data_IF_765939132438
#
_entry.id   IF_765939132438
#
_cell.length_a   1.000
_cell.length_b   1.000
_cell.length_c   1.000
_cell.angle_alpha   90.00
_cell.angle_beta   90.00
_cell.angle_gamma   90.00
#
_symmetry.space_group_name_H-M   'P 1'
#
loop_
_entity.id
_entity.type
_entity.pdbx_description
1 polymer ?
#
# COMPACT_ATOMS: atom_id res chain seq x y z
N UNK A 1 8.82 21.03 20.63
CA UNK A 1 7.51 20.48 19.81
C UNK A 1 8.17 18.83 19.82
N UNK A 2 7.24 18.47 20.48
CA UNK A 2 7.19 16.51 20.99
C UNK A 2 6.38 16.53 19.26
N UNK A 3 7.28 15.76 18.52
CA UNK A 3 6.53 14.39 17.47
C UNK A 3 5.73 13.53 18.51
N UNK A 4 4.31 13.19 18.08
CA UNK A 4 3.71 12.50 18.81
C UNK A 4 3.94 10.84 19.00
N UNK A 5 3.70 10.19 20.19
CA UNK A 5 4.42 9.03 20.26
C UNK A 5 4.11 7.92 19.28
N UNK A 6 2.59 8.13 18.93
CA UNK A 6 2.05 7.81 17.75
C UNK A 6 2.64 7.61 16.14
N UNK A 7 3.20 8.98 16.15
CA UNK A 7 3.80 9.22 14.70
C UNK A 7 4.98 8.46 14.15
N UNK A 8 5.90 8.42 15.84
CA UNK A 8 7.32 8.00 16.12
C UNK A 8 7.21 6.21 16.05
N UNK A 9 6.21 5.42 16.55
CA UNK A 9 5.16 4.51 16.26
C UNK A 9 4.95 3.81 14.73
N UNK A 10 4.53 4.63 14.64
CA UNK A 10 4.57 4.64 12.71
C UNK A 10 5.56 4.30 11.87
N UNK A 11 6.49 5.59 12.02
CA UNK A 11 7.20 5.60 11.28
C UNK A 11 8.44 4.14 11.70
N UNK A 12 8.76 3.70 12.69
CA UNK A 12 8.89 2.65 13.44
C UNK A 12 8.37 1.10 12.70
N UNK A 13 6.99 1.25 12.03
CA UNK A 13 6.23 -0.06 11.80
C UNK A 13 6.57 0.21 10.26
N UNK A 14 6.35 1.38 9.51
CA UNK A 14 7.18 1.24 8.45
C UNK A 14 8.25 1.08 8.22
N UNK A 15 9.09 1.32 8.99
CA UNK A 15 10.28 1.07 9.04
C UNK A 15 10.75 -0.34 9.10
N UNK A 16 10.10 -0.96 9.80
CA UNK A 16 10.07 -2.97 10.14
C UNK A 16 9.36 -3.11 8.68
N UNK A 17 8.28 -2.28 8.33
CA UNK A 17 7.83 -2.80 6.94
C UNK A 17 8.57 -2.76 5.95
N UNK A 18 9.45 -1.79 5.85
CA UNK A 18 10.60 -1.54 5.00
C UNK A 18 11.50 -2.67 4.81
N UNK A 19 11.93 -3.16 5.97
CA UNK A 19 13.16 -4.06 6.46
C UNK A 19 12.85 -5.35 5.98
N UNK A 20 11.62 -5.53 6.18
CA UNK A 20 10.84 -7.20 6.11
C UNK A 20 10.79 -6.83 4.71
N UNK A 21 10.62 -6.33 3.98
CA UNK A 21 10.48 -6.14 2.29
C UNK A 21 12.21 -6.30 1.94
N UNK A 22 13.04 -5.37 2.91
CA UNK A 22 14.35 -6.08 2.02
C UNK A 22 14.57 -7.37 2.52
N UNK A 23 14.33 -8.10 3.28
CA UNK A 23 14.71 -9.82 3.73
C UNK A 23 13.77 -10.95 2.88
N UNK A 24 12.69 -9.85 2.03
CA UNK A 24 11.68 -10.65 1.47
C UNK A 24 12.26 -10.60 0.15
N UNK A 25 12.66 -9.77 -0.38
CA UNK A 25 13.62 -9.58 -1.26
C UNK A 25 14.85 -10.01 -1.62
N UNK A 26 15.44 -10.15 -0.45
CA UNK A 26 16.61 -11.12 -0.75
C UNK A 26 16.52 -13.01 -0.75
N UNK A 27 15.40 -13.19 -0.43
CA UNK A 27 15.14 -14.46 -0.62
C UNK A 27 14.58 -14.76 -2.04
N UNK A 28 13.81 -13.59 -2.69
CA UNK A 28 12.88 -13.81 -3.98
C UNK A 28 14.48 -13.69 -5.15
N UNK A 29 15.78 -13.40 -5.06
CA UNK A 29 16.52 -13.22 -5.97
C UNK A 29 17.86 -14.36 -5.71
N UNK A 30 17.89 -14.89 -4.27
CA UNK A 30 18.22 -16.43 -4.51
C UNK A 30 18.00 -17.66 -5.01
N UNK A 31 16.43 -17.31 -5.40
CA UNK A 31 15.60 -18.59 -6.07
C UNK A 31 16.08 -19.01 -7.12
N UNK A 32 17.13 -18.24 -7.65
CA UNK A 32 17.34 -18.21 -9.54
C UNK A 32 18.86 -18.60 -9.58
N UNK A 33 19.45 -19.05 -8.64
CA UNK A 33 20.55 -20.04 -8.71
C UNK A 33 19.93 -21.53 -9.15
N UNK A 34 20.09 -21.22 -10.55
CA UNK A 34 20.43 -22.84 -11.28
C UNK A 34 21.91 -23.62 -10.67
N UNK A 35 20.72 -24.47 -9.56
CA UNK A 35 22.37 -25.73 -9.85
C UNK A 35 22.59 -26.59 -10.72
N UNK A 36 23.52 -25.68 -11.28
CA UNK A 36 24.14 -26.77 -12.80
C UNK A 36 24.32 -28.01 -12.06
N UNK A 37 23.59 -28.86 -12.25
CA UNK A 37 23.77 -30.11 -11.88
C UNK A 37 25.08 -30.65 -13.35
N UNK A 38 26.00 -31.12 -12.63
CA UNK A 38 27.36 -31.43 -13.55
C UNK A 38 27.05 -33.61 -13.00
N UNK A 39 25.75 -33.40 -13.78
CA UNK A 39 25.71 -35.39 -13.15
C UNK A 39 26.57 -35.89 -14.11
N UNK A 40 27.72 -36.37 -13.80
CA UNK A 40 28.48 -37.24 -14.83
C UNK A 40 27.70 -38.66 -14.78
N UNK A 41 26.67 -38.91 -15.07
CA UNK A 41 26.20 -40.33 -15.42
C UNK A 41 26.48 -41.23 -16.34
N UNK A 42 27.71 -42.09 -15.79
CA UNK A 42 27.67 -43.05 -16.69
C UNK A 42 26.42 -44.13 -17.84
N UNK A 43 25.63 -43.89 -18.80
CA UNK A 43 25.14 -44.64 -19.34
C UNK A 43 25.64 -45.52 -20.30
N UNK A 44 25.78 -47.20 -19.49
CA UNK A 44 25.56 -47.95 -20.22
C UNK A 44 24.72 -48.26 -21.58
N UNK A 45 25.35 -48.57 -22.87
CA UNK A 45 25.00 -48.60 -23.66
C UNK A 45 23.64 -49.25 -23.93
N UNK A 46 23.26 -48.55 -25.33
CA UNK A 46 22.47 -49.36 -25.98
C UNK A 46 23.02 -49.29 -27.65
N UNK A 47 23.08 -49.78 -27.99
CA UNK A 47 24.15 -50.06 -29.47
C UNK A 47 22.48 -49.93 -30.60
N UNK A 48 22.93 -48.62 -30.76
CA UNK A 48 21.43 -48.13 -31.59
C UNK A 48 22.65 -48.19 -33.04
N UNK A 49 21.99 -48.73 -33.72
CA UNK A 49 23.49 -48.79 -35.19
C UNK A 49 23.26 -47.32 -35.73
N UNK A 50 24.98 -47.11 -35.54
CA UNK A 50 25.70 -45.98 -35.65
C UNK A 50 25.33 -45.37 -37.31
N UNK A 51 24.10 -45.03 -37.57
CA UNK A 51 24.54 -44.42 -39.17
C UNK A 51 26.34 -43.77 -39.26
N UNK A 52 26.86 -44.54 -40.33
CA UNK A 52 28.09 -43.52 -40.74
C UNK A 52 28.15 -42.36 -41.04
N UNK A 53 28.94 -41.57 -40.14
CA UNK A 53 29.14 -40.45 -39.57
C UNK A 53 29.55 -39.83 -40.84
N UNK A 54 28.96 -38.44 -40.91
CA UNK A 54 29.14 -37.55 -42.48
C UNK A 54 31.02 -37.51 -42.06
N UNK A 55 31.69 -37.89 -43.43
CA UNK A 55 33.22 -37.30 -43.39
C UNK A 55 33.74 -36.05 -43.08
N UNK A 56 33.14 -34.77 -43.30
CA UNK A 56 33.10 -34.02 -42.98
C UNK A 56 33.88 -33.38 -41.27
N UNK A 57 32.85 -34.11 -40.67
CA UNK A 57 33.14 -34.37 -38.86
C UNK A 57 34.92 -34.43 -38.71
N UNK A 58 35.54 -35.14 -39.79
CA UNK A 58 36.59 -36.00 -39.37
C UNK A 58 37.76 -34.85 -40.02
N UNK A 59 37.63 -34.61 -41.36
CA UNK A 59 38.20 -33.37 -42.35
C UNK A 59 38.11 -32.44 -41.30
N UNK A 60 37.12 -31.73 -41.24
CA UNK A 60 36.71 -30.35 -40.37
C UNK A 60 37.09 -30.29 -39.13
N UNK A 61 37.97 -31.11 -38.57
CA UNK A 61 37.63 -31.42 -37.08
C UNK A 61 38.51 -30.11 -36.43
N UNK A 62 39.86 -29.16 -37.15
CA UNK A 62 40.34 -28.55 -36.49
C UNK A 62 39.10 -26.88 -36.49
N UNK A 63 38.39 -27.22 -37.86
CA UNK A 63 37.34 -25.63 -37.78
C UNK A 63 36.55 -26.17 -36.77
N UNK A 64 35.43 -27.59 -36.48
CA UNK A 64 35.01 -27.58 -35.55
C UNK A 64 35.35 -27.51 -34.22
N UNK A 65 36.79 -27.35 -33.72
CA UNK A 65 37.29 -26.81 -32.45
C UNK A 65 37.22 -25.78 -32.27
N UNK A 66 37.69 -25.07 -33.15
CA UNK A 66 37.79 -23.47 -33.45
C UNK A 66 36.46 -22.86 -32.98
N UNK A 67 35.61 -23.09 -33.62
CA UNK A 67 34.45 -23.16 -33.37
C UNK A 67 33.67 -22.95 -32.14
N UNK A 68 33.64 -24.48 -31.61
CA UNK A 68 33.16 -24.49 -30.33
C UNK A 68 34.38 -23.60 -28.87
N UNK A 69 35.74 -23.69 -29.25
CA UNK A 69 36.26 -22.43 -28.79
C UNK A 69 35.57 -20.94 -28.64
N UNK A 70 35.58 -20.72 -29.90
CA UNK A 70 34.82 -19.51 -29.67
C UNK A 70 33.36 -19.38 -28.73
N UNK A 71 32.81 -20.61 -29.19
CA UNK A 71 31.47 -20.39 -27.80
C UNK A 71 32.11 -20.43 -26.45
N UNK A 72 33.30 -21.71 -26.22
CA UNK A 72 33.05 -21.09 -24.62
C UNK A 72 34.60 -20.60 -24.08
N UNK A 73 34.53 -19.52 -24.73
CA UNK A 73 36.27 -18.89 -24.90
C UNK A 73 36.10 -18.13 -23.30
N UNK A 74 34.43 -17.52 -23.18
CA UNK A 74 34.20 -16.46 -21.88
C UNK A 74 33.70 -17.37 -20.86
N UNK A 75 33.36 -18.87 -20.76
CA UNK A 75 32.48 -19.94 -19.85
C UNK A 75 33.77 -20.02 -19.00
N UNK A 76 33.81 -19.44 -17.50
CA UNK A 76 34.05 -19.72 -16.49
C UNK A 76 34.16 -21.65 -15.80
N UNK A 77 34.51 -22.52 -15.83
CA UNK A 77 34.57 -23.59 -15.73
C UNK A 77 33.61 -23.86 -14.29
N UNK A 78 34.06 -22.99 -12.96
CA UNK A 78 33.40 -22.68 -12.37
C UNK A 78 31.87 -22.28 -11.83
N UNK A 79 31.86 -21.56 -12.42
CA UNK A 79 30.55 -20.34 -12.14
C UNK A 79 29.87 -20.27 -13.66
N UNK A 80 30.16 -21.47 -14.59
CA UNK A 80 29.54 -21.14 -15.56
C UNK A 80 29.24 -19.74 -16.61
N UNK A 81 28.20 -19.20 -16.79
CA UNK A 81 27.62 -18.23 -17.27
C UNK A 81 27.62 -16.78 -16.91
N UNK A 82 27.51 -17.47 -14.88
CA UNK A 82 26.92 -15.91 -14.02
C UNK A 82 27.94 -14.82 -14.25
N UNK A 83 28.94 -15.09 -14.37
CA UNK A 83 30.22 -13.60 -14.49
C UNK A 83 30.47 -13.14 -16.18
N UNK A 84 30.04 -13.87 -16.72
CA UNK A 84 29.82 -12.77 -18.21
C UNK A 84 28.96 -11.70 -18.47
N UNK A 85 29.64 -10.84 -19.31
CA UNK A 85 29.05 -9.25 -20.02
C UNK A 85 27.89 -10.09 -20.63
N UNK A 86 27.26 -9.24 -20.92
CA UNK A 86 25.98 -9.69 -21.30
C UNK A 86 26.41 -9.92 -23.37
N UNK A 87 27.17 -8.76 -23.87
CA UNK A 87 28.14 -9.16 -25.04
C UNK A 87 29.01 -10.76 -24.96
N UNK A 88 29.42 -11.20 -23.96
CA UNK A 88 29.69 -11.97 -24.68
C UNK A 88 29.18 -13.22 -24.39
N UNK A 89 28.32 -13.20 -23.35
CA UNK A 89 26.79 -13.89 -23.75
C UNK A 89 26.33 -13.87 -25.11
N UNK A 90 26.15 -13.09 -25.74
CA UNK A 90 25.30 -12.74 -27.25
C UNK A 90 26.57 -13.60 -28.38
N UNK A 91 27.96 -13.40 -27.76
CA UNK A 91 29.03 -13.85 -28.86
C UNK A 91 28.93 -15.37 -28.37
N UNK A 92 28.97 -15.71 -26.77
CA UNK A 92 29.00 -17.22 -27.34
C UNK A 92 27.79 -17.96 -27.41
N UNK A 93 26.55 -17.50 -27.84
CA UNK A 93 25.07 -18.02 -28.09
C UNK A 93 25.33 -17.93 -29.69
N UNK A 94 25.85 -16.87 -30.37
CA UNK A 94 25.95 -17.00 -32.03
C UNK A 94 26.98 -18.00 -32.10
N UNK A 95 28.23 -18.15 -31.26
CA UNK A 95 28.92 -18.94 -31.90
C UNK A 95 28.69 -20.79 -31.33
N UNK A 96 27.92 -20.87 -30.39
CA UNK A 96 27.35 -22.15 -30.15
C UNK A 96 26.20 -22.21 -31.36
N UNK A 97 25.61 -21.40 -31.89
CA UNK A 97 24.24 -21.71 -33.42
C UNK A 97 25.09 -21.82 -34.37
N UNK A 98 26.25 -21.35 -34.42
CA UNK A 98 27.40 -21.38 -35.43
C UNK A 98 27.82 -23.06 -35.66
N UNK A 99 28.22 -23.34 -34.33
CA UNK A 99 28.95 -24.44 -34.21
C UNK A 99 27.54 -25.74 -34.38
N UNK A 100 26.40 -25.57 -33.66
CA UNK A 100 25.57 -26.55 -34.48
C UNK A 100 24.81 -26.62 -35.66
N UNK A 101 24.88 -25.81 -36.46
CA UNK A 101 24.44 -25.32 -37.61
C UNK A 101 25.82 -25.85 -38.47
N UNK A 102 26.70 -26.03 -38.60
CA UNK A 102 27.77 -26.70 -39.29
C UNK A 102 27.94 -27.97 -38.78
N UNK A 103 28.12 -28.40 -37.39
CA UNK A 103 28.92 -29.56 -36.53
C UNK A 103 28.15 -30.12 -36.23
N UNK A 104 26.82 -29.68 -35.93
CA UNK A 104 25.26 -30.58 -35.39
C UNK A 104 25.04 -32.22 -36.00
N UNK A 105 25.62 -32.30 -36.87
CA UNK A 105 25.69 -33.81 -37.56
C UNK A 105 26.71 -34.87 -37.09
N UNK A 106 27.50 -34.09 -36.16
CA UNK A 106 29.11 -34.81 -35.91
C UNK A 106 28.59 -35.51 -34.60
N UNK A 107 27.36 -36.56 -34.74
CA UNK A 107 27.09 -36.51 -33.11
C UNK A 107 28.04 -37.79 -32.87
N UNK A 108 28.54 -38.60 -33.41
CA UNK A 108 29.97 -39.49 -33.09
C UNK A 108 30.99 -38.98 -32.40
N UNK A 109 31.80 -37.77 -33.08
CA UNK A 109 32.81 -37.58 -32.83
C UNK A 109 32.55 -36.45 -31.46
N UNK A 110 31.37 -35.05 -31.86
CA UNK A 110 31.18 -34.23 -30.87
C UNK A 110 30.21 -34.32 -30.09
N UNK A 111 29.82 -35.51 -29.25
CA UNK A 111 28.36 -36.19 -28.64
C UNK A 111 28.35 -34.92 -28.06
N UNK A 112 29.43 -34.61 -26.65
CA UNK A 112 29.37 -33.79 -25.60
C UNK A 112 29.53 -32.70 -25.86
N UNK A 113 30.00 -32.23 -26.86
CA UNK A 113 29.84 -30.98 -27.15
C UNK A 113 28.73 -30.44 -27.62
N UNK A 114 28.22 -31.05 -28.60
CA UNK A 114 27.19 -30.66 -29.33
C UNK A 114 25.36 -31.01 -28.17
N UNK A 115 25.87 -31.93 -26.84
CA UNK A 115 24.20 -31.63 -25.97
C UNK A 115 24.93 -30.62 -24.96
N UNK A 116 26.35 -30.01 -25.07
CA UNK A 116 26.53 -29.21 -24.06
C UNK A 116 26.11 -27.46 -24.83
N UNK A 117 26.12 -27.54 -25.74
CA UNK A 117 25.72 -26.59 -27.01
C UNK A 117 24.32 -26.07 -26.87
N UNK A 118 23.53 -27.57 -27.07
CA UNK A 118 22.08 -27.76 -27.46
C UNK A 118 22.15 -26.71 -26.20
N UNK A 119 22.22 -27.20 -25.03
CA UNK A 119 21.39 -27.04 -23.61
C UNK A 119 21.67 -25.54 -23.15
N UNK A 120 22.64 -25.21 -23.46
CA UNK A 120 23.37 -24.12 -23.09
C UNK A 120 23.13 -22.61 -24.05
N UNK A 121 22.60 -22.56 -25.76
CA UNK A 121 22.53 -21.50 -26.49
C UNK A 121 21.34 -21.01 -25.89
N UNK A 122 20.15 -21.91 -25.72
CA UNK A 122 18.74 -21.58 -25.30
C UNK A 122 19.08 -20.87 -24.19
N UNK A 123 19.26 -21.04 -23.28
CA UNK A 123 19.93 -20.22 -21.95
C UNK A 123 20.42 -19.19 -21.82
N UNK A 124 21.64 -18.82 -22.78
CA UNK A 124 22.20 -17.79 -23.14
C UNK A 124 21.51 -16.57 -23.84
N UNK A 125 20.59 -17.62 -24.72
CA UNK A 125 19.98 -16.54 -25.52
C UNK A 125 18.75 -15.72 -24.17
N UNK A 126 18.28 -16.62 -23.40
CA UNK A 126 16.98 -16.08 -22.46
C UNK A 126 17.65 -15.16 -21.33
N UNK A 127 18.90 -15.51 -21.21
CA UNK A 127 19.71 -14.45 -20.32
C UNK A 127 19.86 -13.12 -21.21
N UNK A 128 20.47 -13.32 -22.55
CA UNK A 128 20.55 -11.91 -22.76
C UNK A 128 19.18 -10.85 -23.29
N UNK A 129 18.39 -11.99 -23.37
CA UNK A 129 16.55 -11.09 -23.65
C UNK A 129 16.02 -10.28 -22.38
N UNK A 130 16.36 -11.49 -21.47
CA UNK A 130 15.84 -10.64 -19.75
C UNK A 130 16.50 -9.54 -19.15
N UNK A 131 18.17 -9.63 -19.85
CA UNK A 131 18.82 -8.69 -19.44
C UNK A 131 18.30 -7.46 -19.14
N UNK A 132 18.33 -6.61 -20.42
CA UNK A 132 17.28 -5.21 -19.76
C UNK A 132 16.11 -5.17 -18.47
N UNK A 133 15.53 -6.19 -18.90
CA UNK A 133 14.71 -6.44 -17.76
C UNK A 133 15.15 -6.64 -16.74
N UNK A 134 15.83 -7.66 -15.95
CA UNK A 134 16.81 -7.74 -14.95
C UNK A 134 17.31 -6.22 -14.49
N UNK A 135 17.86 -5.33 -15.24
CA UNK A 135 18.66 -4.02 -14.72
C UNK A 135 17.83 -3.37 -14.56
N UNK A 136 16.63 -3.11 -14.84
CA UNK A 136 15.66 -1.76 -14.70
C UNK A 136 15.11 -2.73 -12.75
N UNK A 137 15.00 -4.04 -13.09
CA UNK A 137 14.60 -4.64 -11.31
C UNK A 137 15.59 -4.23 -10.41
N UNK A 138 16.94 -4.62 -10.59
CA UNK A 138 17.89 -4.17 -10.15
C UNK A 138 18.55 -2.41 -9.61
N UNK A 139 18.32 -2.08 -10.58
CA UNK A 139 17.95 -0.39 -10.21
C UNK A 139 17.18 0.07 -9.28
N UNK A 140 15.75 -0.59 -9.50
CA UNK A 140 14.19 -0.52 -8.43
C UNK A 140 14.79 -0.74 -7.07
N UNK A 141 15.39 -2.06 -6.74
CA UNK A 141 15.62 -2.69 -5.62
C UNK A 141 16.52 -2.26 -4.78
N UNK A 142 17.72 -1.45 -5.54
CA UNK A 142 18.80 -1.03 -5.06
C UNK A 142 18.27 0.79 -4.31
N UNK A 143 17.69 1.45 -5.35
CA UNK A 143 16.77 2.57 -4.94
C UNK A 143 16.03 2.58 -3.54
N UNK A 144 15.29 1.32 -3.42
CA UNK A 144 14.20 1.51 -2.17
C UNK A 144 15.04 1.53 -0.82
N UNK A 145 16.01 0.54 -0.52
CA UNK A 145 16.36 0.45 0.82
C UNK A 145 17.70 1.55 0.98
N UNK A 146 17.82 2.42 -0.48
CA UNK A 146 18.73 3.56 -0.32
C UNK A 146 17.90 4.98 -0.11
N UNK A 147 16.62 4.38 0.03
CA UNK A 147 15.81 5.76 0.09
C UNK A 147 15.76 6.91 -1.14
N UNK A 148 16.31 6.54 -2.69
CA UNK A 148 16.65 6.85 -3.27
C UNK A 148 15.56 7.29 -4.43
N UNK A 149 14.11 7.86 -3.77
CA UNK A 149 12.97 7.84 -4.49
C UNK A 149 12.79 8.08 -5.95
N UNK A 150 13.72 9.10 -6.14
CA UNK A 150 13.60 9.47 -7.90
C UNK A 150 14.12 8.27 -8.72
N UNK A 151 15.16 7.93 -8.43
CA UNK A 151 15.85 6.59 -8.78
C UNK A 151 14.70 5.34 -8.97
N UNK A 152 14.29 5.01 -7.94
CA UNK A 152 12.95 4.48 -7.53
C UNK A 152 11.81 4.42 -8.79
N UNK A 153 11.59 5.32 -8.74
CA UNK A 153 9.88 5.96 -9.67
C UNK A 153 10.54 5.93 -11.11
N UNK A 154 11.91 6.18 -11.19
CA UNK A 154 12.76 6.34 -12.84
C UNK A 154 12.18 4.57 -13.02
N UNK A 155 13.43 4.04 -12.47
CA UNK A 155 13.44 2.71 -12.85
C UNK A 155 11.79 2.08 -13.07
N UNK A 156 11.11 2.36 -11.84
CA UNK A 156 9.45 1.67 -11.63
C UNK A 156 8.82 2.27 -13.12
N UNK A 157 8.94 3.84 -13.28
CA UNK A 157 8.13 4.11 -14.47
C UNK A 157 8.61 2.76 -15.81
N UNK A 158 10.33 3.04 -15.86
CA UNK A 158 10.46 2.18 -16.96
C UNK A 158 10.01 0.76 -16.85
N UNK A 159 9.97 0.17 -16.42
CA UNK A 159 9.22 -0.79 -16.33
C UNK A 159 7.89 -1.13 -16.43
N UNK A 160 7.49 -0.85 -16.20
CA UNK A 160 5.45 -0.50 -16.46
C UNK A 160 5.66 0.16 -17.93
N UNK A 161 5.84 0.97 -18.14
CA UNK A 161 5.95 1.29 -19.73
C UNK A 161 6.22 -0.36 -20.96
N UNK A 162 7.65 -0.62 -20.28
CA UNK A 162 8.39 -1.94 -21.20
C UNK A 162 7.54 -3.08 -20.79
N UNK A 163 7.08 -3.95 -19.99
CA UNK A 163 6.78 -5.04 -18.92
C UNK A 163 5.59 -4.73 -18.62
N UNK A 164 4.29 -4.20 -18.75
CA UNK A 164 3.08 -3.98 -18.41
C UNK A 164 2.31 -4.89 -17.91
N UNK A 165 2.58 -6.14 -19.03
CA UNK A 165 2.29 -7.26 -18.00
C UNK A 165 3.38 -8.77 -17.64
N UNK A 166 4.07 -8.06 -17.13
CA UNK A 166 5.24 -9.12 -16.43
C UNK A 166 4.49 -9.43 -14.82
N UNK A 167 4.43 -10.51 -14.61
CA UNK A 167 4.53 -11.33 -13.18
C UNK A 167 5.14 -10.69 -11.97
N UNK A 168 6.30 -9.50 -12.23
CA UNK A 168 6.51 -8.78 -11.01
C UNK A 168 6.33 -7.53 -11.16
N UNK A 169 5.21 -7.06 -11.74
CA UNK A 169 4.83 -6.21 -11.93
C UNK A 169 4.27 -5.29 -10.51
N UNK A 170 3.55 -6.14 -9.73
CA UNK A 170 2.65 -5.89 -8.70
C UNK A 170 3.96 -5.59 -7.87
N UNK A 171 5.33 -6.39 -7.91
CA UNK A 171 6.52 -5.62 -6.80
C UNK A 171 6.72 -4.56 -6.78
N UNK A 172 6.55 -4.01 -7.94
CA UNK A 172 6.86 -2.84 -8.59
C UNK A 172 6.01 -1.68 -8.01
N UNK A 173 4.61 -1.94 -8.76
CA UNK A 173 3.72 -0.32 -8.68
C UNK A 173 3.14 -0.57 -6.72
N UNK A 174 2.94 -1.80 -6.05
CA UNK A 174 2.54 -1.90 -4.79
C UNK A 174 3.62 -0.45 -4.04
N UNK A 175 4.80 -1.13 -4.15
CA UNK A 175 5.67 -0.01 -3.38
C UNK A 175 5.74 1.37 -3.60
N UNK A 176 5.31 1.76 -4.62
CA UNK A 176 5.64 2.86 -5.58
C UNK A 176 4.55 3.92 -5.10
N UNK A 177 2.92 3.39 -5.34
CA UNK A 177 2.42 3.54 -4.50
C UNK A 177 1.99 3.87 -3.26
N UNK A 178 2.74 2.85 -2.13
CA UNK A 178 3.11 3.03 -0.80
C UNK A 178 3.59 4.30 -0.71
N UNK A 179 5.28 4.49 -0.94
CA UNK A 179 5.81 5.32 -0.99
C UNK A 179 4.97 6.78 -1.23
N UNK A 180 4.28 6.85 -2.30
CA UNK A 180 3.54 8.37 -2.77
C UNK A 180 3.25 8.88 -1.06
N UNK A 181 2.01 8.26 -0.64
CA UNK A 181 1.46 8.17 0.37
C UNK A 181 2.42 8.44 1.52
N UNK A 182 3.76 7.84 2.04
CA UNK A 182 4.65 8.43 2.57
C UNK A 182 4.94 9.41 2.65
N UNK A 183 5.73 9.93 1.63
CA UNK A 183 6.27 11.39 1.65
C UNK A 183 5.08 12.28 1.43
N UNK A 184 4.30 11.99 0.90
CA UNK A 184 2.78 13.20 1.28
C UNK A 184 2.37 13.13 2.54
N UNK A 185 2.43 12.03 3.51
CA UNK A 185 2.98 12.45 4.30
C UNK A 185 3.45 13.79 5.36
N UNK A 186 4.62 12.94 5.00
CA UNK A 186 5.87 14.10 5.11
C UNK A 186 6.36 15.31 4.49
N UNK A 187 4.96 15.92 3.87
CA UNK A 187 4.96 16.96 3.02
C UNK A 187 5.58 17.21 1.93
N UNK A 188 6.29 16.21 1.63
CA UNK A 188 6.48 16.29 0.01
C UNK A 188 5.84 15.39 -1.12
N UNK A 189 4.96 15.96 -1.79
CA UNK A 189 4.07 15.79 -2.66
C UNK A 189 4.71 15.26 -3.71
N UNK A 190 5.29 15.27 -4.34
CA UNK A 190 6.23 15.05 -5.61
C UNK A 190 5.96 13.64 -6.31
N UNK A 191 5.55 12.82 -5.39
CA UNK A 191 4.81 11.12 -6.10
C UNK A 191 3.04 10.82 -5.45
N UNK A 192 2.90 11.95 -5.55
CA UNK A 192 0.88 12.11 -4.63
C UNK A 192 0.17 11.13 -6.04
N UNK A 193 0.31 12.04 -7.07
CA UNK A 193 -0.19 11.68 -8.76
C UNK A 193 0.17 10.44 -8.97
N UNK A 194 1.35 9.70 -9.00
CA UNK A 194 2.36 8.44 -9.27
C UNK A 194 1.32 7.55 -8.25
N UNK A 195 1.26 8.06 -6.94
CA UNK A 195 0.87 6.70 -5.89
C UNK A 195 -0.90 6.47 -6.61
N UNK A 196 -1.41 7.67 -6.86
CA UNK A 196 -3.57 7.20 -6.78
C UNK A 196 -3.31 6.53 -8.24
N UNK A 197 -2.38 6.94 -9.39
CA UNK A 197 -2.11 6.42 -10.48
C UNK A 197 -1.85 4.64 -10.30
N UNK A 198 -0.80 4.65 -9.57
CA UNK A 198 -0.12 2.93 -9.27
C UNK A 198 -1.07 2.43 -8.33
N UNK A 199 -1.98 3.19 -7.22
CA UNK A 199 -3.07 2.53 -6.24
C UNK A 199 -4.13 1.81 -7.58
N UNK A 200 -4.69 2.63 -8.18
CA UNK A 200 -5.32 2.77 -9.22
C UNK A 200 -4.74 0.86 -10.04
N UNK A 201 -3.66 1.40 -10.84
CA UNK A 201 -3.25 0.25 -11.48
C UNK A 201 -3.55 -1.38 -11.15
N UNK A 202 -3.14 -0.95 -9.55
CA UNK A 202 -3.00 -2.47 -9.04
C UNK A 202 -4.46 -3.02 -8.47
N UNK A 203 -5.60 -1.81 -8.18
CA UNK A 203 -6.70 -2.39 -8.22
C UNK A 203 -7.12 -3.36 -9.41
N UNK A 204 -6.95 -2.53 -10.50
CA UNK A 204 -7.58 -2.72 -11.85
C UNK A 204 -6.96 -4.52 -12.13
N UNK A 205 -5.99 -4.49 -11.55
CA UNK A 205 -5.38 -5.66 -11.96
C UNK A 205 -5.53 -6.75 -11.35
N UNK A 206 -6.00 -6.37 -10.01
CA UNK A 206 -6.68 -7.87 -9.13
C UNK A 206 -7.91 -7.80 -9.54
N UNK A 207 -9.14 -6.89 -10.19
CA UNK A 207 -10.67 -6.84 -10.29
C UNK A 207 -9.87 -7.69 -11.88
N UNK A 208 -8.90 -7.54 -13.02
CA UNK A 208 -8.85 -8.26 -14.05
C UNK A 208 -8.19 -9.68 -13.51
N UNK A 209 -8.60 -10.16 -12.41
CA UNK A 209 -8.71 -11.75 -12.02
C UNK A 209 -7.07 -12.23 -11.88
N UNK A 210 -5.44 -11.50 -11.51
CA UNK A 210 -4.96 -11.51 -11.14
C UNK A 210 -4.39 -12.29 -9.78
N UNK A 211 -4.22 -13.31 -10.05
CA UNK A 211 -4.20 -14.52 -8.62
C UNK A 211 -2.93 -13.97 -7.93
N UNK A 212 -2.76 -13.68 -6.68
CA UNK A 212 -2.17 -13.87 -5.29
C UNK A 212 -1.38 -14.99 -4.87
N UNK A 213 -0.60 -15.50 -6.01
CA UNK A 213 -0.28 -17.04 -5.50
C UNK A 213 1.01 -17.19 -6.10
N UNK A 214 1.42 -18.06 -5.22
CA UNK A 214 3.06 -18.77 -5.24
C UNK A 214 3.05 -19.46 -4.40
N UNK A 215 3.77 -21.25 -5.39
CA UNK A 215 3.72 -22.18 -4.63
C UNK A 215 2.43 -22.41 -3.29
N UNK A 216 1.71 -22.53 -3.54
CA UNK A 216 0.19 -22.77 -2.49
C UNK A 216 0.31 -21.38 -1.33
N UNK A 217 1.67 -20.37 -1.47
CA UNK A 217 1.15 -19.33 -0.67
C UNK A 217 0.52 -18.09 -0.91
N UNK A 218 -0.23 -17.71 -0.09
CA UNK A 218 -0.78 -15.65 -0.76
C UNK A 218 0.38 -15.09 -0.80
N UNK A 219 0.24 -14.36 -1.97
CA UNK A 219 1.67 -13.35 -2.46
C UNK A 219 0.93 -12.15 -3.74
N UNK A 220 1.31 -11.50 -2.91
CA UNK A 220 0.77 -9.93 -3.69
C UNK A 220 1.93 -8.76 -3.58
N UNK A 221 2.97 -8.80 -4.64
CA UNK A 221 3.87 -8.23 -4.22
C UNK A 221 4.98 -8.16 -3.12
N UNK A 222 4.89 -7.47 -1.90
CA UNK A 222 5.77 -8.03 -1.10
C UNK A 222 4.81 -8.53 0.13
N UNK A 223 3.71 -8.97 -0.04
CA UNK A 223 2.46 -9.57 1.07
C UNK A 223 3.12 -10.62 0.92
N UNK A 224 3.19 -11.80 2.07
CA UNK A 224 3.25 -12.65 2.21
C UNK A 224 2.40 -13.40 3.38
N UNK A 225 1.17 -13.19 3.15
CA UNK A 225 0.40 -13.92 4.31
C UNK A 225 -1.19 -14.10 3.61
N UNK A 226 -2.02 -14.66 4.31
CA UNK A 226 -3.32 -15.32 4.12
C UNK A 226 -3.94 -14.06 4.09
N UNK A 227 -4.80 -13.86 3.26
CA UNK A 227 -5.55 -12.91 2.77
C UNK A 227 -5.01 -11.58 2.42
N UNK A 228 -3.44 -11.76 1.54
CA UNK A 228 -3.15 -10.77 1.21
C UNK A 228 -3.22 -9.64 0.19
N UNK A 229 -4.16 -10.42 -0.81
CA UNK A 229 -5.28 -9.77 -1.65
C UNK A 229 -6.00 -8.38 -1.07
N UNK A 230 -6.60 -8.74 0.06
CA UNK A 230 -7.61 -7.92 0.70
C UNK A 230 -6.53 -7.17 1.07
N UNK A 231 -5.89 -7.32 1.88
CA UNK A 231 -4.53 -6.34 2.69
C UNK A 231 -4.28 -4.96 1.36
N UNK A 232 -3.99 -5.58 0.03
CA UNK A 232 -3.48 -4.88 -0.95
C UNK A 232 -4.96 -3.91 -1.32
N UNK A 233 -5.78 -4.82 -1.68
CA UNK A 233 -6.56 -3.42 -1.91
C UNK A 233 -7.48 -2.43 -0.40
N UNK A 234 -7.02 -2.92 0.64
CA UNK A 234 -7.94 -1.76 1.40
C UNK A 234 -6.22 -1.24 1.09
N UNK A 235 -5.31 -0.92 1.66
CA UNK A 235 -4.26 -0.06 1.68
C UNK A 235 -3.87 0.64 0.09
N UNK A 236 -4.63 0.20 -0.93
CA UNK A 236 -4.08 1.14 -2.52
C UNK A 236 -5.40 1.75 -2.15
N UNK A 237 -6.38 1.53 -1.83
CA UNK A 237 -7.63 1.97 -1.76
C UNK A 237 -7.55 3.68 -0.63
N UNK A 238 -7.02 3.16 0.68
CA UNK A 238 -6.44 3.94 1.62
C UNK A 238 -5.53 5.00 1.08
N UNK A 239 -4.66 4.98 0.30
CA UNK A 239 -3.59 5.42 -0.44
C UNK A 239 -4.30 6.58 -1.31
N UNK A 240 -5.03 5.77 -2.26
CA UNK A 240 -6.03 7.06 -2.89
C UNK A 240 -7.24 8.48 -1.98
N UNK A 241 -7.75 7.30 -0.82
CA UNK A 241 -8.20 8.67 -0.39
C UNK A 241 -7.39 9.07 0.97
N UNK A 242 -6.66 9.10 0.93
CA UNK A 242 -5.22 10.10 1.99
C UNK A 242 -5.25 10.87 0.80
N UNK A 243 -4.35 10.97 -0.25
CA UNK A 243 -4.16 11.91 -1.38
C UNK A 243 -5.23 12.47 -1.54
N UNK A 244 -6.35 12.20 -2.22
CA UNK A 244 -7.46 12.56 -2.41
C UNK A 244 -7.82 13.66 -1.40
N UNK A 245 -8.31 13.02 -0.37
CA UNK A 245 -8.45 14.00 0.95
C UNK A 245 -7.70 15.07 1.19
N UNK A 246 -6.12 14.94 1.98
CA UNK A 246 -5.22 15.68 2.19
C UNK A 246 -4.59 16.40 1.87
N UNK A 247 -4.43 16.12 0.37
CA UNK A 247 -3.51 16.89 -0.95
C UNK A 247 -4.23 17.50 -1.72
N UNK A 248 -4.95 17.03 -1.74
CA UNK A 248 -5.62 17.28 -2.81
C UNK A 248 -7.06 18.35 -3.19
N UNK A 249 -7.50 17.89 -1.33
CA UNK A 249 -8.20 18.96 -0.65
C UNK A 249 -9.67 18.50 -1.54
N UNK A 250 -10.44 16.94 -1.92
CA UNK A 250 -11.38 16.34 -2.07
C UNK A 250 -11.69 15.49 -1.67
N UNK A 251 -12.63 16.18 -0.28
CA UNK A 251 -12.97 15.23 0.91
C UNK A 251 -13.72 14.53 0.33
N UNK A 252 -14.50 15.16 -0.39
CA UNK A 252 -16.00 14.70 -1.01
C UNK A 252 -15.57 13.41 -2.08
N UNK A 253 -14.53 13.44 -2.63
CA UNK A 253 -14.21 12.31 -3.69
C UNK A 253 -13.19 11.30 -3.24
N UNK A 254 -12.95 11.70 -1.72
CA UNK A 254 -11.97 10.71 -1.12
C UNK A 254 -12.91 9.47 -0.51
N UNK A 255 -14.03 9.87 -0.10
CA UNK A 255 -15.39 8.89 0.64
C UNK A 255 -15.45 7.67 0.00
N UNK A 256 -15.61 7.49 -1.40
CA UNK A 256 -15.78 5.94 -1.88
C UNK A 256 -14.04 5.20 -1.55
N UNK A 257 -13.19 5.75 -1.59
CA UNK A 257 -11.82 5.13 -1.22
C UNK A 257 -11.85 4.50 0.38
N UNK A 258 -12.04 5.54 1.13
CA UNK A 258 -12.14 5.22 2.78
C UNK A 258 -13.20 4.12 3.32
N UNK A 259 -14.67 4.55 2.27
CA UNK A 259 -15.15 3.55 2.32
C UNK A 259 -14.74 2.02 1.93
N UNK A 260 -14.16 1.71 0.65
CA UNK A 260 -13.49 0.61 0.32
C UNK A 260 -12.72 0.02 1.25
N UNK A 261 -11.30 1.14 1.68
CA UNK A 261 -10.33 0.49 2.67
C UNK A 261 -11.22 -0.22 3.79
N UNK A 262 -11.82 0.44 4.58
CA UNK A 262 -13.14 0.22 5.64
C UNK A 262 -13.74 -1.26 5.42
N UNK A 263 -14.15 -1.33 4.09
CA UNK A 263 -14.88 -3.11 3.73
C UNK A 263 -14.12 -3.94 3.28
N UNK A 264 -13.20 -4.01 3.25
CA UNK A 264 -11.96 -4.80 2.61
C UNK A 264 -11.53 -5.58 4.29
N UNK A 265 -11.38 -6.46 4.48
CA UNK A 265 -11.18 -7.42 5.87
C UNK A 265 -9.22 -7.26 5.77
N UNK A 266 -8.75 -6.36 5.56
CA UNK A 266 -7.21 -5.72 5.58
C UNK A 266 -7.02 -4.84 6.54
N UNK A 267 -5.94 -4.29 6.77
CA UNK A 267 -5.02 -3.20 7.92
C UNK A 267 -5.71 -2.21 8.07
N UNK A 268 -6.21 -1.72 6.70
CA UNK A 268 -7.24 -0.29 6.63
C UNK A 268 -8.61 -0.47 7.16
N UNK A 269 -9.48 -1.87 7.53
CA UNK A 269 -10.92 -2.11 8.01
C UNK A 269 -10.09 -1.30 9.63
N UNK A 270 -8.88 -2.05 9.92
CA UNK A 270 -8.85 -1.73 11.39
C UNK A 270 -7.77 -0.16 11.65
N UNK A 271 -7.96 0.50 10.94
CA UNK A 271 -7.16 1.50 11.07
C UNK A 271 -8.00 2.57 11.80
N UNK A 272 -7.85 3.68 12.69
CA UNK A 272 -9.01 4.65 13.07
C UNK A 272 -9.51 5.80 12.37
N UNK A 273 -7.36 6.10 11.63
CA UNK A 273 -7.79 7.28 10.65
C UNK A 273 -8.50 7.08 9.73
N UNK A 274 -9.07 6.07 9.03
CA UNK A 274 -10.46 6.13 8.29
C UNK A 274 -11.68 6.25 8.53
N UNK A 275 -11.97 5.93 9.55
CA UNK A 275 -12.97 6.10 10.44
C UNK A 275 -12.99 7.69 10.30
N UNK A 276 -12.35 8.04 11.41
CA UNK A 276 -11.59 9.76 11.57
C UNK A 276 -11.77 10.48 10.85
N UNK A 277 -11.08 10.64 9.09
CA UNK A 277 -11.34 11.12 7.98
C UNK A 277 -12.68 10.93 7.80
N UNK A 278 -13.05 10.49 7.51
CA UNK A 278 -15.16 10.08 7.03
C UNK A 278 -15.52 10.86 8.71
N UNK A 279 -15.59 10.82 9.31
CA UNK A 279 -16.33 11.19 10.69
C UNK A 279 -15.82 12.86 10.41
N UNK A 280 -14.70 13.42 10.17
CA UNK A 280 -14.00 15.00 9.35
C UNK A 280 -14.92 15.40 8.49
N UNK A 281 -14.93 14.76 7.23
CA UNK A 281 -16.22 15.12 6.68
C UNK A 281 -17.25 15.63 6.75
N UNK A 282 -18.08 14.47 7.51
CA UNK A 282 -19.43 14.78 8.22
C UNK A 282 -19.47 16.30 9.71
N UNK A 283 -18.52 15.66 10.22
CA UNK A 283 -18.49 17.64 10.91
C UNK A 283 -18.41 18.80 10.04
N UNK A 284 -17.40 18.69 8.84
CA UNK A 284 -17.17 20.06 8.50
C UNK A 284 -18.51 20.53 7.50
N UNK A 285 -19.34 19.54 6.88
CA UNK A 285 -20.93 19.15 6.13
C UNK A 285 -21.73 20.31 6.96
N UNK A 286 -20.97 19.75 8.59
CA UNK A 286 -22.37 20.07 9.82
C UNK A 286 -22.21 21.26 10.41
N UNK A 287 -21.24 21.96 10.08
CA UNK A 287 -20.56 23.11 10.80
C UNK A 287 -21.18 24.19 9.78
N UNK A 288 -21.99 24.43 8.22
CA UNK A 288 -22.04 25.56 7.41
C UNK A 288 -23.69 25.40 8.29
N UNK A 289 -24.65 24.33 8.48
CA UNK A 289 -25.99 24.05 8.82
C UNK A 289 -26.01 24.78 9.69
N UNK A 290 -24.90 24.91 10.78
CA UNK A 290 -25.25 25.09 12.50
C UNK A 290 -25.47 26.75 12.08
N UNK A 291 -24.79 27.44 11.22
CA UNK A 291 -24.70 29.05 11.21
C UNK A 291 -26.23 29.40 10.23
N UNK A 292 -26.58 28.41 9.31
CA UNK A 292 -27.76 28.70 8.19
C UNK A 292 -28.82 28.58 9.63
N UNK A 293 -28.57 27.56 10.67
CA UNK A 293 -29.92 27.45 11.26
C UNK A 293 -30.31 28.75 12.26
N UNK A 294 -28.41 29.35 12.64
CA UNK A 294 -28.33 30.67 13.33
C UNK A 294 -29.36 31.93 12.51
N UNK A 295 -28.85 32.54 11.37
CA UNK A 295 -29.47 33.12 10.38
C UNK A 295 -30.67 33.08 10.11
N UNK A 296 -31.40 32.02 10.19
CA UNK A 296 -32.91 31.44 9.70
C UNK A 296 -33.86 32.26 11.13
N UNK A 297 -33.00 31.81 12.44
CA UNK A 297 -33.66 32.26 13.92
C UNK A 297 -33.91 33.67 13.99
N UNK A 298 -32.67 34.63 13.79
CA UNK A 298 -32.57 35.61 13.48
C UNK A 298 -33.46 36.57 12.57
N UNK A 299 -33.77 35.65 11.20
CA UNK A 299 -34.74 36.44 10.45
C UNK A 299 -36.23 35.89 11.35
N UNK A 300 -36.50 34.79 11.34
CA UNK A 300 -37.46 34.42 12.39
C UNK A 300 -37.94 35.59 12.95
N UNK A 301 -37.27 36.16 14.12
CA UNK A 301 -37.33 36.69 15.21
C UNK A 301 -37.91 38.27 14.67
N UNK A 302 -37.61 38.41 13.46
CA UNK A 302 -37.29 39.98 12.59
C UNK A 302 -38.88 39.57 11.81
N UNK A 303 -39.22 38.87 11.37
CA UNK A 303 -40.67 38.80 10.80
C UNK A 303 -41.97 39.37 11.04
N UNK A 304 -42.58 40.12 10.87
CA UNK A 304 -43.86 40.59 11.10
C UNK A 304 -44.77 39.70 11.15
N UNK A 305 -45.14 39.02 9.94
CA UNK A 305 -46.58 38.57 9.30
C UNK A 305 -46.53 36.40 10.17
N UNK A 306 -47.16 36.40 10.19
CA UNK A 306 -47.09 34.82 10.99
C UNK A 306 -47.25 33.89 10.51
N UNK A 307 -47.41 34.58 8.53
CA UNK A 307 -46.95 33.36 7.24
C UNK A 307 -46.01 32.75 7.20
N UNK A 308 -44.99 33.80 7.32
CA UNK A 308 -43.32 34.16 7.16
C UNK A 308 -42.66 33.44 8.82
N UNK A 309 -43.26 33.48 9.33
CA UNK A 309 -42.88 33.19 10.84
C UNK A 309 -43.11 31.72 11.19
N UNK A 310 -43.98 31.13 10.29
CA UNK A 310 -44.69 29.62 9.68
C UNK A 310 -43.28 28.79 9.10
N UNK A 311 -43.64 29.82 7.93
CA UNK A 311 -42.22 29.56 6.55
C UNK A 311 -41.06 29.17 7.17
N UNK A 312 -40.42 29.69 8.08
CA UNK A 312 -38.99 29.96 8.34
C UNK A 312 -38.88 28.91 9.63
N UNK A 313 -40.01 28.75 10.52
CA UNK A 313 -39.82 27.45 11.84
C UNK A 313 -40.07 26.01 10.90
N UNK A 314 -40.56 25.80 9.43
CA UNK A 314 -40.40 24.92 8.59
C UNK A 314 -39.49 24.96 8.29
N UNK A 315 -38.62 25.68 7.74
CA UNK A 315 -36.95 26.20 6.65
C UNK A 315 -36.28 25.30 8.47
N UNK A 316 -36.06 26.05 9.55
CA UNK A 316 -35.49 25.58 10.90
C UNK A 316 -35.20 24.20 11.17
N UNK A 317 -36.94 23.13 11.15
CA UNK A 317 -37.05 22.38 11.80
C UNK A 317 -35.97 21.13 10.45
N UNK A 318 -36.31 21.51 9.22
CA UNK A 318 -35.95 20.79 8.08
C UNK A 318 -34.36 21.16 8.03
N UNK A 319 -33.80 22.30 8.58
CA UNK A 319 -32.35 22.20 9.12
C UNK A 319 -31.43 21.42 10.38
N UNK A 320 -32.53 21.58 11.22
CA UNK A 320 -31.97 20.98 12.81
C UNK A 320 -32.30 19.38 12.28
N UNK A 321 -33.36 18.47 11.11
CA UNK A 321 -33.33 17.31 11.08
C UNK A 321 -31.97 17.11 10.21
N UNK A 322 -31.87 17.62 9.60
CA UNK A 322 -30.52 17.49 8.33
C UNK A 322 -29.34 18.04 9.19
N UNK A 323 -29.16 18.76 10.34
CA UNK A 323 -27.53 18.43 11.20
C UNK A 323 -28.15 17.56 12.03
N UNK A 324 -29.10 17.07 12.76
CA UNK A 324 -29.80 15.32 13.82
C UNK A 324 -28.58 14.14 12.43
N UNK A 325 -29.00 14.44 10.79
CA UNK A 325 -28.62 13.18 10.64
C UNK A 325 -27.53 13.22 10.26
N UNK A 326 -26.44 14.66 9.78
CA UNK A 326 -24.94 14.36 9.96
C UNK A 326 -24.34 14.28 11.52
N UNK A 327 -24.70 14.66 12.52
CA UNK A 327 -24.16 13.89 13.83
C UNK A 327 -24.80 12.33 13.96
N UNK A 328 -25.55 12.07 13.97
CA UNK A 328 -25.46 10.66 13.48
C UNK A 328 -24.68 9.78 12.67
N UNK A 329 -24.33 10.28 11.49
CA UNK A 329 -23.05 9.69 10.71
C UNK A 329 -21.91 10.12 11.40
N UNK A 330 -21.41 11.03 11.88
CA UNK A 330 -20.17 11.34 12.48
C UNK A 330 -20.24 10.63 13.83
N UNK A 331 -21.26 10.30 14.29
CA UNK A 331 -21.18 9.41 15.89
C UNK A 331 -20.93 8.09 15.28
N UNK A 332 -21.42 7.67 14.15
CA UNK A 332 -21.54 6.20 13.34
C UNK A 332 -20.00 5.72 12.98
N UNK A 333 -19.36 6.73 12.89
CA UNK A 333 -17.87 7.05 11.94
C UNK A 333 -16.96 7.19 13.40
N UNK A 334 -17.31 7.81 14.38
CA UNK A 334 -16.57 7.98 15.23
C UNK A 334 -16.49 6.70 16.51
N UNK A 335 -17.43 6.08 16.37
CA UNK A 335 -17.69 4.87 17.48
C UNK A 335 -16.87 4.00 16.90
N UNK A 336 -16.65 3.53 15.19
CA UNK A 336 -15.91 2.71 14.30
C UNK A 336 -14.51 3.09 14.76
N UNK A 337 -14.11 4.22 15.13
CA UNK A 337 -12.44 5.01 15.09
C UNK A 337 -12.02 4.50 16.63
N UNK A 338 -12.80 4.91 17.45
CA UNK A 338 -12.67 4.01 18.90
C UNK A 338 -12.87 2.67 18.73
N UNK A 339 -13.73 2.23 18.21
CA UNK A 339 -13.76 0.19 18.65
C UNK A 339 -12.05 -0.09 17.80
N UNK A 340 -11.90 0.19 17.12
CA UNK A 340 -10.41 -0.28 16.15
C UNK A 340 -9.21 0.26 17.01
N UNK A 341 -9.56 1.08 17.72
CA UNK A 341 -8.36 1.93 18.50
C UNK A 341 -8.06 1.22 19.49
N UNK A 342 -6.68 0.09 19.44
CA UNK A 342 -6.05 -0.55 20.81
C UNK A 342 -6.54 0.24 21.91
N UNK A 343 -6.73 -0.78 22.95
CA UNK A 343 -6.65 -0.28 24.34
C UNK A 343 -5.31 -0.15 25.15
N UNK A 344 -4.39 0.38 24.50
CA UNK A 344 -2.73 0.39 25.07
C UNK A 344 -2.51 1.80 25.77
N UNK A 345 -1.46 2.22 26.30
CA UNK A 345 -1.02 3.33 27.21
C UNK A 345 -0.77 3.91 25.75
N UNK A 346 0.01 3.57 24.98
CA UNK A 346 -0.09 4.64 23.65
C UNK A 346 -1.17 4.85 23.17
N UNK A 347 -2.19 4.31 22.87
CA UNK A 347 -3.25 4.94 22.06
C UNK A 347 -4.52 5.37 22.72
N UNK A 348 -3.76 5.60 24.80
CA UNK A 348 -5.46 5.86 25.57
C UNK A 348 -5.77 7.60 24.97
N UNK A 349 -4.52 8.04 25.02
CA UNK A 349 -5.37 10.02 25.15
C UNK A 349 -5.98 9.82 23.68
N UNK A 350 -5.65 9.38 22.63
CA UNK A 350 -6.50 9.59 21.47
C UNK A 350 -7.53 8.28 21.58
N UNK A 351 -7.94 7.30 22.25
CA UNK A 351 -9.04 6.56 22.54
C UNK A 351 -10.23 7.51 23.07
N UNK A 352 -9.74 8.26 24.21
CA UNK A 352 -10.47 8.77 25.44
C UNK A 352 -10.89 10.60 24.41
N UNK A 353 -9.93 10.76 23.93
CA UNK A 353 -10.18 12.05 23.12
C UNK A 353 -11.40 11.52 21.70
N UNK A 354 -11.65 10.36 21.75
CA UNK A 354 -12.94 10.07 21.06
C UNK A 354 -14.28 9.90 21.36
N UNK A 355 -13.75 9.18 22.72
CA UNK A 355 -15.11 9.19 23.79
C UNK A 355 -15.77 10.63 23.89
N UNK A 356 -14.84 11.58 24.46
CA UNK A 356 -15.19 12.51 24.91
C UNK A 356 -15.74 13.27 23.42
N UNK A 357 -15.62 13.50 22.46
CA UNK A 357 -16.15 13.96 21.06
C UNK A 357 -17.37 12.92 21.26
N UNK A 358 -18.13 11.87 21.15
CA UNK A 358 -18.87 11.06 20.90
C UNK A 358 -19.99 11.67 22.62
N UNK A 359 -19.08 11.56 23.34
CA UNK A 359 -20.66 12.60 24.43
C UNK A 359 -21.01 14.02 24.43
N UNK A 360 -20.08 14.26 23.71
CA UNK A 360 -20.45 15.61 23.26
C UNK A 360 -21.73 16.00 22.46
N UNK A 361 -21.44 15.01 21.18
CA UNK A 361 -22.29 14.68 20.24
C UNK A 361 -23.65 13.90 20.47
N UNK A 362 -23.62 12.84 21.35
CA UNK A 362 -24.31 12.47 21.94
C UNK A 362 -25.66 12.99 22.39
N UNK A 363 -24.61 14.07 23.93
CA UNK A 363 -25.42 14.91 24.00
C UNK A 363 -26.12 16.09 23.80
N UNK A 364 -25.90 16.50 22.43
CA UNK A 364 -26.28 17.71 21.74
C UNK A 364 -27.04 16.93 20.64
N UNK A 365 -27.12 15.24 20.31
CA UNK A 365 -27.88 14.85 19.79
C UNK A 365 -29.51 14.17 20.42
N UNK A 366 -29.55 13.93 21.55
CA UNK A 366 -30.35 13.39 22.63
C UNK A 366 -30.88 14.22 23.66
N UNK A 367 -30.05 15.21 24.02
CA UNK A 367 -29.93 15.86 25.21
C UNK A 367 -30.31 15.45 26.75
N UNK A 368 -29.19 14.06 26.19
CA UNK A 368 -28.88 13.26 27.35
C UNK A 368 -27.58 13.13 27.46
N UNK A 369 -27.28 12.35 28.89
CA UNK A 369 -25.55 11.71 28.70
C UNK A 369 -25.56 10.36 28.95
N UNK A 370 -26.59 9.67 29.97
CA UNK A 370 -27.14 8.43 30.09
C UNK A 370 -27.44 7.64 28.23
N UNK A 371 -26.64 6.26 27.98
CA UNK A 371 -26.81 5.42 27.06
C UNK A 371 -25.71 5.82 25.65
N UNK A 372 -24.62 6.22 25.89
CA UNK A 372 -23.62 6.61 24.80
C UNK A 372 -22.78 4.98 24.88
N UNK A 373 -22.82 3.81 25.46
CA UNK A 373 -21.95 3.01 25.61
C UNK A 373 -22.97 2.13 25.12
N UNK A 374 -24.22 2.06 24.91
CA UNK A 374 -24.85 0.99 24.42
C UNK A 374 -25.35 1.76 23.24
N UNK A 375 -25.46 2.88 23.10
CA UNK A 375 -25.44 3.44 21.29
C UNK A 375 -24.28 2.88 20.56
N UNK A 376 -22.96 3.28 21.00
CA UNK A 376 -21.59 2.56 20.47
C UNK A 376 -21.97 0.82 20.42
N UNK A 377 -22.23 0.31 21.30
CA UNK A 377 -22.61 -1.19 20.97
C UNK A 377 -23.43 -1.55 20.12
N UNK A 378 -24.69 -0.81 19.68
CA UNK A 378 -25.35 -0.31 18.32
C UNK A 378 -24.86 -0.28 17.35
N UNK A 379 -24.49 0.82 17.22
CA UNK A 379 -23.81 1.34 15.84
C UNK A 379 -22.78 -0.01 15.43
N UNK A 380 -21.71 -0.37 16.31
CA UNK A 380 -20.80 -0.76 15.64
C UNK A 380 -21.18 -2.47 15.16
N UNK A 381 -22.43 -2.94 15.98
CA UNK A 381 -22.93 -3.95 15.48
C UNK A 381 -23.55 -3.91 14.13
N UNK A 382 -23.92 -2.82 13.82
CA UNK A 382 -24.52 -2.59 12.11
C UNK A 382 -23.69 -2.55 11.08
N UNK A 383 -23.59 -2.72 9.84
CA UNK A 383 -22.78 -2.13 8.81
C UNK A 383 -22.73 -1.01 8.84
N UNK A 384 -21.50 -0.38 8.35
CA UNK A 384 -21.23 1.34 8.28
C UNK A 384 -22.24 1.32 6.98
N UNK A 385 -22.83 2.75 7.01
CA UNK A 385 -23.46 3.50 6.42
C UNK A 385 -22.54 4.00 5.42
N UNK A 386 -22.61 3.81 3.69
CA UNK A 386 -21.83 4.50 2.60
C UNK A 386 -21.69 5.85 3.06
N UNK A 387 -20.60 6.51 3.34
CA UNK A 387 -20.55 7.43 3.48
C UNK A 387 -20.50 8.57 2.29
N UNK A 388 -20.86 8.06 0.95
CA UNK A 388 -21.45 8.56 -0.22
C UNK A 388 -23.03 8.92 -0.45
N UNK A 389 -23.54 8.08 0.34
CA UNK A 389 -24.87 8.19 0.23
C UNK A 389 -25.22 9.64 0.97
N UNK A 390 -26.32 10.40 0.53
CA UNK A 390 -26.95 11.27 0.79
C UNK A 390 -27.46 11.58 2.53
N UNK A 391 -27.32 12.59 3.15
CA UNK A 391 -27.42 12.47 4.62
C UNK A 391 -29.18 12.44 4.88
N UNK A 392 -29.90 11.68 5.77
CA UNK A 392 -31.34 11.70 5.33
C UNK A 392 -31.55 12.26 6.68
N UNK A 393 -32.50 13.37 6.50
CA UNK A 393 -33.03 14.28 8.09
C UNK A 393 -33.94 13.92 9.14
N UNK A 394 -33.71 13.82 9.78
CA UNK A 394 -33.97 12.86 11.19
C UNK A 394 -35.08 13.83 12.18
N UNK A 395 -36.47 13.19 11.95
CA UNK A 395 -37.44 13.94 12.50
C UNK A 395 -37.46 13.11 13.57
N UNK A 396 -37.63 13.93 15.14
CA UNK A 396 -37.70 13.49 16.18
C UNK A 396 -39.08 13.08 16.59
N UNK A 397 -39.79 11.54 16.70
CA UNK A 397 -41.48 11.55 17.69
C UNK A 397 -41.98 12.88 17.81
N UNK A 398 -42.90 13.36 17.76
CA UNK A 398 -43.24 14.69 18.84
C UNK A 398 -43.75 13.58 20.22
N UNK A 399 -43.34 14.08 21.25
CA UNK A 399 -43.54 13.24 22.47
C UNK A 399 -45.20 13.58 22.74
N UNK A 400 -45.56 12.48 22.43
CA UNK A 400 -47.10 11.82 23.20
C UNK A 400 -47.45 12.50 24.47
N UNK A 401 -47.51 13.60 24.67
CA UNK A 401 -48.17 14.31 26.31
C UNK A 401 -49.18 13.38 26.00
N UNK A 402 -49.45 12.86 27.01
CA UNK A 402 -50.86 12.25 27.69
C UNK A 402 -51.85 13.74 27.89
N UNK A 403 -52.89 13.44 27.02
CA UNK A 403 -54.02 14.22 27.28
C UNK A 403 -54.38 14.68 28.37
N UNK A 404 -53.98 15.55 29.07
CA UNK A 404 -54.35 16.14 29.61
C UNK A 404 -54.78 17.86 29.26
N UNK A 405 -56.12 17.76 29.20
CA UNK A 405 -56.98 18.92 28.63
C UNK A 405 -56.86 20.03 29.51
N UNK A 406 -55.98 21.32 29.62
CA UNK A 406 -56.25 22.75 30.45
C UNK A 406 -55.49 23.36 29.54
N UNK A 407 -56.16 24.50 29.42
CA UNK A 407 -56.22 25.69 28.11
C UNK A 407 -54.95 26.66 28.01
N UNK A 408 -54.79 27.70 26.79
CA UNK A 408 -53.66 27.94 25.77
C UNK A 408 -52.48 28.57 27.18
N UNK A 409 -51.81 27.92 27.10
CA UNK A 409 -50.36 28.63 27.85
C UNK A 409 -49.54 28.78 26.80
N UNK A 410 -49.24 29.93 26.82
CA UNK A 410 -47.93 30.61 26.25
C UNK A 410 -46.58 29.43 25.97
N UNK A 411 -46.49 28.77 25.21
CA UNK A 411 -45.32 27.98 24.92
C UNK A 411 -44.09 29.12 24.90
N UNK A 412 -43.50 28.90 25.47
CA UNK A 412 -42.18 29.54 25.33
C UNK A 412 -40.87 28.71 25.14
N UNK A 413 -40.50 29.08 23.81
CA UNK A 413 -39.65 28.49 22.19
C UNK A 413 -38.12 28.16 23.57
N UNK A 414 -37.96 26.88 23.80
CA UNK A 414 -36.44 26.35 24.43
C UNK A 414 -35.50 26.78 23.27
N UNK A 415 -35.15 27.99 24.01
CA UNK A 415 -33.98 28.78 23.39
C UNK A 415 -32.79 27.22 23.98
N UNK A 416 -32.36 26.44 22.51
CA UNK A 416 -31.00 26.03 22.18
C UNK A 416 -29.86 27.09 22.47
N UNK A 417 -29.01 27.87 23.03
CA UNK A 417 -27.94 28.59 22.94
C UNK A 417 -26.76 27.65 22.37
N UNK A 418 -26.57 27.92 20.99
CA UNK A 418 -25.53 27.62 20.28
C UNK A 418 -24.16 28.17 21.19
N UNK A 419 -23.67 27.40 21.72
CA UNK A 419 -22.38 27.99 22.01
C UNK A 419 -21.17 27.44 21.73
N UNK A 420 -20.44 27.91 20.41
CA UNK A 420 -19.34 27.05 19.62
C UNK A 420 -18.41 26.48 21.14
N UNK A 421 -18.56 25.48 21.50
CA UNK A 421 -17.46 24.63 21.66
C UNK A 421 -16.64 24.05 20.89
N UNK A 422 -16.08 24.88 20.70
CA UNK A 422 -14.17 25.08 19.95
C UNK A 422 -13.34 24.27 20.46
N UNK A 423 -13.81 23.07 20.60
CA UNK A 423 -12.78 21.65 20.62
C UNK A 423 -12.26 21.55 19.43
N UNK A 424 -10.70 22.16 19.67
CA UNK A 424 -10.00 21.53 18.08
C UNK A 424 -9.33 19.92 18.87
N UNK A 425 -9.68 19.02 18.81
CA UNK A 425 -8.94 17.67 17.95
C UNK A 425 -8.72 17.93 16.83
N UNK A 426 -7.59 19.14 16.69
CA UNK A 426 -7.35 19.61 15.22
C UNK A 426 -6.31 18.65 15.47
N UNK A 427 -5.94 17.16 14.31
CA UNK A 427 -4.64 17.27 13.87
C UNK A 427 -4.18 18.63 13.47
N UNK A 428 -3.59 19.08 13.63
CA UNK A 428 -2.99 20.34 13.32
C UNK A 428 -1.30 20.20 13.27
N UNK A 429 -1.46 19.77 12.05
CA UNK A 429 -0.07 19.64 11.46
C UNK A 429 0.75 21.00 11.71
N UNK A 430 1.69 21.34 12.88
CA UNK A 430 2.41 22.64 12.94
C UNK A 430 3.60 22.23 11.89
N UNK A 431 4.21 23.11 11.26
CA UNK A 431 5.23 23.53 10.60
C UNK A 431 6.90 23.06 11.71
N UNK A 432 6.86 21.79 11.49
CA UNK A 432 8.55 21.76 12.09
C UNK A 432 9.62 22.65 11.36
N UNK A 433 9.71 23.41 12.41
CA UNK A 433 11.00 24.41 12.09
C UNK A 433 12.27 23.64 12.32
N UNK A 434 13.07 23.79 10.81
CA UNK A 434 14.49 22.97 10.90
C UNK A 434 15.18 24.02 11.56
N UNK A 435 15.50 23.78 12.81
CA UNK A 435 17.33 24.65 13.34
C UNK A 435 17.54 23.50 14.58
N UNK A 436 17.78 22.32 14.28
CA UNK A 436 19.06 22.12 15.53
C UNK A 436 19.86 20.82 14.80
N UNK A 437 21.15 21.30 14.55
CA UNK A 437 22.20 20.20 14.27
C UNK A 437 22.34 19.86 15.43
N UNK A 438 22.14 18.74 15.72
CA UNK A 438 22.37 17.45 16.79
C UNK A 438 23.70 16.70 15.78
N UNK A 439 24.93 17.43 16.43
CA UNK A 439 26.06 16.89 16.53
C UNK A 439 26.07 14.91 17.03
N UNK A 440 26.31 14.42 15.64
CA UNK A 440 26.36 12.77 16.20
C UNK A 440 27.76 12.65 16.70
N UNK A 441 28.00 12.69 17.84
CA UNK A 441 29.20 11.43 18.73
C UNK A 441 29.75 10.80 17.68
N UNK A 442 31.04 10.22 17.64
CA UNK A 442 31.22 8.97 17.01
C UNK A 442 31.29 7.73 18.00
N UNK A 443 31.29 6.60 17.69
CA UNK A 443 31.29 5.76 18.78
C UNK A 443 32.59 5.25 18.98
N UNK A 444 33.30 5.20 19.91
CA UNK A 444 34.50 5.13 20.35
C UNK A 444 34.88 3.67 20.02
N UNK A 445 36.09 2.76 19.25
CA UNK A 445 36.20 1.63 18.87
C UNK A 445 37.01 1.63 20.10
N UNK A 446 36.76 -0.16 20.47
CA UNK A 446 37.33 -0.44 21.78
C UNK A 446 38.38 -1.29 21.50
N UNK A 447 39.60 -0.82 21.81
CA UNK A 447 40.77 -1.84 20.97
C UNK A 447 40.61 -3.56 21.65
N UNK A 448 40.53 -4.46 20.81
CA UNK A 448 40.82 -5.73 21.40
C UNK A 448 42.21 -5.87 21.93
N UNK A 449 42.65 -6.12 22.87
CA UNK A 449 43.72 -6.97 23.62
C UNK A 449 44.48 -8.21 22.96
N UNK A 450 45.58 -8.49 22.09
CA UNK A 450 46.12 -9.49 21.76
C UNK A 450 45.97 -10.55 22.73
N UNK A 451 45.43 -11.75 21.94
CA UNK A 451 45.56 -12.99 22.69
C UNK A 451 46.81 -14.14 22.61
N UNK A 452 47.92 -13.92 23.77
CA UNK A 452 49.00 -14.81 23.49
C UNK A 452 49.00 -16.27 23.78
N UNK A 453 48.79 -17.29 22.19
CA UNK A 453 49.08 -18.78 21.82
C UNK A 453 50.10 -19.02 23.12
N UNK A 454 50.14 -19.33 24.00
CA UNK A 454 50.91 -20.66 24.76
C UNK A 454 51.11 -21.80 23.74
N UNK A 455 52.49 -22.25 23.39
CA UNK A 455 52.77 -23.28 22.88
C UNK A 455 52.79 -24.31 23.76
N UNK A 456 52.47 -25.57 23.80
CA UNK A 456 52.65 -26.81 24.78
C UNK A 456 53.18 -27.60 23.62
N UNK A 457 54.68 -27.80 24.08
CA UNK A 457 55.68 -29.16 23.52
C UNK A 457 55.05 -30.63 23.83
#
# INVERSE_FOLDING_TARGET
MQVSRLEKLELFRIQAEVDLMKTIFRFLNSGLLMTAFVAAGAVSGIAQDAAAEDPKCKTEYQAALDTYNKFAANIDPQTGFAKMTIEQKQASATAGKEFLEKYGICSTTWVAQIDYVKKSVPALERMVTEAPRIAILDRFDAAIPAKKWDEAYAAGNEFVAKYPNDPALLNIVIPMASIGVLEASNKNLKYADDSIKYSKLVIDKFNSGVKCEKGGKQVCGAYQFEGAKQDVLSDMNYNIAYITYHVKNDKKGALPFYYEAAQQPGRKQKDPRVYGSIADYYLEQRKPIGKEIGDLITRQKAATTDEEKLTLDAEIKAKIGLAKGYIEREMDALSRARNVTPDTPATKAYRDGLYKELQSLYEQRFEKKDGLDPFIAATIAKPMPNPTSDVTPITDPVPTTGTTTTAPGTVKPAVVPAKPVATKVSVTEKPVDQSTTATMAKPKTAAKKPVVRKKRS
#
